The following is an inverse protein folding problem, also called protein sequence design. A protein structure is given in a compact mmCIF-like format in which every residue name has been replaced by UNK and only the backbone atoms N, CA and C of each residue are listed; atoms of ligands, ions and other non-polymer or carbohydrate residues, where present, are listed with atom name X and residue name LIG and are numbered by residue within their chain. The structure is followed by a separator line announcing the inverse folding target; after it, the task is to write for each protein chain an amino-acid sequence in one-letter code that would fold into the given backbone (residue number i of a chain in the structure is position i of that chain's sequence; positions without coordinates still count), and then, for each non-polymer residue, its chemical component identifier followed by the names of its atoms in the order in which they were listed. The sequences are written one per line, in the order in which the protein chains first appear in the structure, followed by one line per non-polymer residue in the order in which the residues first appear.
data_IF_690922784565
#
_entry.id   IF_690922784565
#
_cell.length_a   1.000
_cell.length_b   1.000
_cell.length_c   1.000
_cell.angle_alpha   90.00
_cell.angle_beta   90.00
_cell.angle_gamma   90.00
#
_symmetry.space_group_name_H-M   'P 1'
#
loop_
_entity.id
_entity.type
_entity.pdbx_description
1 polymer ?
#
# COMPACT_ATOMS: atom_id res chain seq x y z
N UNK A 1 7.36 -4.89 10.69
CA UNK A 1 8.34 -3.65 11.36
C UNK A 1 7.47 -2.96 12.69
N UNK A 2 7.71 -2.54 13.50
CA UNK A 2 7.27 -1.37 13.71
C UNK A 2 6.29 -0.04 13.78
N UNK A 3 5.53 0.76 14.37
CA UNK A 3 4.95 1.17 13.55
C UNK A 3 5.73 2.70 13.51
N UNK A 4 5.16 2.98 12.06
CA UNK A 4 6.12 4.23 11.63
C UNK A 4 5.22 5.35 10.95
N UNK A 5 5.36 6.70 11.18
CA UNK A 5 4.64 7.64 11.10
C UNK A 5 5.73 8.68 10.20
N UNK A 6 5.25 9.07 8.69
CA UNK A 6 6.52 9.32 7.83
C UNK A 6 5.55 11.35 8.05
N UNK A 7 6.15 12.66 7.97
CA UNK A 7 6.25 13.42 7.82
C UNK A 7 6.59 14.55 7.06
N UNK A 8 6.25 15.83 6.43
CA UNK A 8 6.85 16.79 6.27
C UNK A 8 7.38 18.07 6.79
N UNK A 9 8.53 18.22 7.10
CA UNK A 9 9.29 19.32 8.03
C UNK A 9 9.91 20.34 6.88
N UNK A 10 9.79 21.34 7.20
CA UNK A 10 11.04 22.45 5.97
C UNK A 10 11.21 21.52 4.39
N UNK A 11 10.40 20.98 4.25
CA UNK A 11 10.15 20.29 2.66
C UNK A 11 11.48 19.70 2.54
N UNK A 12 11.60 18.29 3.61
CA UNK A 12 12.05 17.64 3.82
C UNK A 12 11.12 16.24 4.53
N UNK A 13 11.61 15.21 3.92
CA UNK A 13 10.49 13.74 4.47
C UNK A 13 11.11 13.25 5.50
N UNK A 14 10.35 13.16 6.88
CA UNK A 14 10.94 12.86 7.98
C UNK A 14 10.38 11.63 8.93
N UNK A 15 10.99 10.90 9.45
CA UNK A 15 10.17 9.45 9.82
C UNK A 15 10.33 9.85 11.25
N UNK A 16 9.20 9.04 11.97
CA UNK A 16 8.88 9.21 13.25
C UNK A 16 8.54 7.56 14.04
N UNK A 17 9.55 7.37 14.29
CA UNK A 17 9.72 5.88 14.97
C UNK A 17 10.56 5.68 16.49
N UNK A 18 9.86 4.81 16.63
CA UNK A 18 9.97 4.67 18.67
C UNK A 18 10.37 6.03 19.31
N UNK A 19 9.58 6.99 19.33
CA UNK A 19 9.46 8.17 20.16
C UNK A 19 10.50 9.35 19.78
N UNK A 20 10.86 9.23 18.93
CA UNK A 20 12.01 9.69 17.38
C UNK A 20 11.71 10.48 16.29
N UNK A 21 12.02 11.53 15.74
CA UNK A 21 11.17 12.46 14.89
C UNK A 21 12.71 12.57 14.34
N UNK A 22 13.21 12.09 12.77
CA UNK A 22 14.33 12.74 12.15
C UNK A 22 13.90 12.90 10.64
N UNK A 23 15.02 13.86 10.39
CA UNK A 23 14.56 13.40 8.76
C UNK A 23 15.07 12.28 8.21
N UNK A 24 14.94 11.74 6.93
CA UNK A 24 14.71 10.83 6.58
C UNK A 24 16.33 10.48 5.60
N UNK A 25 17.15 9.71 5.98
CA UNK A 25 18.02 9.98 4.98
C UNK A 25 18.57 8.53 4.36
N UNK A 26 19.46 8.13 3.66
CA UNK A 26 20.07 7.00 2.54
C UNK A 26 20.73 6.42 3.43
N UNK A 27 20.97 6.41 5.10
CA UNK A 27 20.94 5.36 6.28
C UNK A 27 19.79 4.34 6.78
N UNK A 28 18.11 5.27 6.61
CA UNK A 28 16.94 4.33 6.91
C UNK A 28 17.15 3.11 5.71
N UNK A 29 18.04 2.15 5.57
CA UNK A 29 17.92 1.11 5.01
C UNK A 29 17.07 0.17 4.77
N UNK A 30 17.02 0.02 6.01
CA UNK A 30 15.79 -0.99 6.45
C UNK A 30 14.05 -0.85 5.72
N UNK A 31 13.98 0.77 6.14
CA UNK A 31 12.89 1.14 6.14
C UNK A 31 12.54 1.56 4.43
N UNK A 32 13.52 1.89 3.71
CA UNK A 32 13.88 2.02 2.22
C UNK A 32 13.55 0.77 1.41
N UNK A 33 14.08 -0.16 1.63
CA UNK A 33 13.79 -2.07 1.20
C UNK A 33 12.57 -2.24 1.49
N UNK A 34 12.01 -2.21 2.89
CA UNK A 34 10.54 -2.21 2.94
C UNK A 34 9.81 -1.75 2.12
N UNK A 35 10.26 -0.37 2.10
CA UNK A 35 8.84 1.06 1.44
C UNK A 35 8.85 0.23 -0.58
N UNK A 36 10.53 -0.12 -0.75
CA UNK A 36 10.80 -0.28 -2.48
C UNK A 36 10.12 -1.98 -2.28
N UNK A 37 10.21 -2.68 -1.56
CA UNK A 37 9.09 -4.09 -1.55
C UNK A 37 7.76 -3.89 -1.79
N UNK A 38 7.15 -2.89 -1.33
CA UNK A 38 5.91 -3.04 -0.90
C UNK A 38 5.12 -1.81 -1.85
N UNK A 39 6.04 -1.19 -2.22
CA UNK A 39 5.23 -0.27 -3.58
C UNK A 39 5.26 -1.23 -4.69
N UNK A 40 6.42 -1.73 -5.12
CA UNK A 40 6.59 -3.01 -6.09
C UNK A 40 5.66 -3.88 -5.86
N UNK A 41 5.28 -4.68 -5.15
CA UNK A 41 4.42 -5.68 -5.27
C UNK A 41 2.84 -5.22 -5.19
N UNK A 42 2.85 -4.13 -4.17
CA UNK A 42 1.41 -4.01 -4.15
C UNK A 42 0.82 -2.81 -5.50
N UNK A 43 1.97 -2.23 -6.14
CA UNK A 43 1.66 -0.83 -6.55
C UNK A 43 2.55 -0.89 -7.68
N UNK A 44 2.59 -1.96 -8.67
CA UNK A 44 3.22 -1.77 -9.64
C UNK A 44 3.27 -0.89 -10.94
N UNK A 45 2.02 -0.33 -11.04
CA UNK A 45 2.42 0.91 -11.93
C UNK A 45 2.70 2.45 -11.42
N UNK A 46 3.01 2.20 -10.38
CA UNK A 46 3.11 3.94 -9.25
C UNK A 46 4.56 3.31 -9.12
N UNK A 47 5.20 2.14 -9.11
CA UNK A 47 6.67 1.45 -9.13
C UNK A 47 7.52 2.05 -10.23
N UNK A 48 6.64 1.39 -11.52
CA UNK A 48 7.25 1.64 -13.09
C UNK A 48 7.42 3.40 -13.38
N UNK A 49 6.45 4.20 -12.51
CA UNK A 49 6.35 5.47 -12.83
C UNK A 49 6.97 6.19 -12.42
N UNK A 50 7.55 5.48 -10.84
CA UNK A 50 8.75 6.45 -9.91
C UNK A 50 10.34 5.70 -10.00
N UNK A 51 10.42 4.74 -10.77
CA UNK A 51 11.94 4.44 -11.59
C UNK A 51 12.07 5.14 -13.36
N UNK A 52 10.95 5.54 -13.64
CA UNK A 52 11.27 6.70 -14.94
C UNK A 52 11.57 7.82 -14.29
N UNK A 53 10.71 8.31 -13.30
CA UNK A 53 11.01 9.80 -12.64
C UNK A 53 12.15 9.94 -11.65
N UNK A 54 12.98 8.77 -11.11
CA UNK A 54 14.23 8.52 -10.68
C UNK A 54 15.48 8.32 -11.70
N UNK A 55 15.04 7.83 -13.03
CA UNK A 55 16.01 7.58 -14.14
C UNK A 55 17.82 8.24 -13.78
N UNK A 56 17.49 9.19 -13.81
CA UNK A 56 18.65 10.31 -13.50
C UNK A 56 19.73 9.40 -12.06
N UNK A 57 18.95 8.68 -11.01
CA UNK A 57 19.73 8.59 -10.13
C UNK A 57 20.26 7.17 -10.20
N UNK A 58 19.80 5.95 -10.84
CA UNK A 58 20.34 5.24 -11.15
C UNK A 58 21.68 4.79 -11.32
N UNK A 59 22.48 5.32 -11.79
CA UNK A 59 24.02 5.21 -11.27
C UNK A 59 24.30 5.29 -9.84
N UNK A 60 23.56 5.68 -9.43
CA UNK A 60 23.66 5.30 -7.39
C UNK A 60 22.71 4.74 -7.10
N UNK A 61 22.81 3.44 -6.39
CA UNK A 61 21.65 2.32 -6.49
C UNK A 61 21.19 2.89 -4.81
N UNK A 62 21.63 3.51 -3.85
CA UNK A 62 21.47 3.75 -2.40
C UNK A 62 20.24 5.11 -2.90
N UNK A 63 20.52 6.21 -3.38
CA UNK A 63 19.87 7.24 -3.96
C UNK A 63 18.79 7.40 -4.54
N UNK A 64 18.97 5.90 -5.64
CA UNK A 64 17.69 5.92 -6.53
C UNK A 64 16.42 5.15 -5.82
N UNK A 65 16.84 4.18 -4.86
CA UNK A 65 15.72 3.63 -3.69
C UNK A 65 15.72 4.46 -2.88
N UNK A 66 16.12 5.58 -2.26
CA UNK A 66 15.64 6.91 -1.82
C UNK A 66 15.43 7.50 -2.10
N UNK A 67 14.93 7.85 -3.33
CA UNK A 67 14.30 8.82 -4.55
C UNK A 67 13.22 8.47 -4.19
N UNK A 68 13.12 7.25 -5.49
CA UNK A 68 11.74 6.20 -5.05
C UNK A 68 10.83 6.59 -3.86
N UNK A 69 11.48 6.17 -3.02
CA UNK A 69 10.60 6.43 -1.16
C UNK A 69 10.33 7.25 -1.03
N UNK A 70 11.41 8.60 -1.51
CA UNK A 70 11.26 9.71 -0.59
C UNK A 70 9.98 10.10 -1.44
N UNK A 71 10.09 10.36 -2.78
CA UNK A 71 8.57 10.53 -3.71
C UNK A 71 7.53 10.08 -3.40
N UNK A 72 7.24 8.58 -3.19
CA UNK A 72 6.06 7.72 -3.32
C UNK A 72 5.38 8.47 -1.43
N UNK A 73 6.40 9.19 -0.70
CA UNK A 73 5.89 9.20 1.08
C UNK A 73 5.35 10.55 0.76
N UNK A 74 6.16 11.38 -0.11
CA UNK A 74 5.73 13.06 -0.30
C UNK A 74 4.45 13.14 -1.06
N UNK A 75 4.17 12.12 -1.83
CA UNK A 75 2.86 11.52 -2.55
C UNK A 75 1.49 10.92 -1.91
N UNK A 76 1.45 10.32 -0.85
CA UNK A 76 1.06 9.44 0.05
C UNK A 76 0.52 9.46 1.48
N UNK A 77 1.86 9.88 2.24
CA UNK A 77 2.08 10.06 3.43
C UNK A 77 2.21 11.59 3.66
N UNK A 78 1.31 12.37 4.21
CA UNK A 78 2.22 14.00 4.38
C UNK A 78 1.55 14.69 5.45
N UNK A 79 0.03 14.23 5.86
CA UNK A 79 0.02 14.62 6.97
C UNK A 79 0.41 14.32 8.31
N UNK A 80 0.83 15.39 9.75
CA UNK A 80 1.33 14.33 10.55
C UNK A 80 -0.19 14.72 11.98
N UNK A 81 -0.70 13.05 12.04
CA UNK A 81 -1.32 12.78 12.32
C UNK A 81 -1.03 11.63 13.21
N UNK A 82 -0.74 11.22 14.21
CA UNK A 82 -0.85 10.02 14.94
C UNK A 82 -1.94 8.95 15.48
N UNK A 83 -3.03 9.36 14.34
CA UNK A 83 -4.38 8.65 15.25
C UNK A 83 -4.05 7.13 14.21
N UNK A 84 -3.54 7.02 13.17
CA UNK A 84 -3.36 5.66 12.43
C UNK A 84 -1.50 5.51 11.91
N UNK A 85 -1.07 4.83 12.26
CA UNK A 85 0.55 5.42 11.58
C UNK A 85 0.66 4.92 10.13
N UNK A 86 1.42 5.22 9.48
CA UNK A 86 1.51 5.06 7.76
C UNK A 86 1.84 4.09 7.01
N UNK A 87 2.69 2.98 8.71
CA UNK A 87 2.63 1.66 8.32
C UNK A 87 2.84 1.07 10.00
N UNK A 88 1.41 0.16 9.60
CA UNK A 88 1.37 -0.70 10.66
C UNK A 88 0.95 -2.47 10.23
N UNK A 89 1.75 -2.95 11.04
CA UNK A 89 1.83 -4.09 11.02
C UNK A 89 2.27 -4.94 9.78
N UNK A 90 3.12 -4.14 9.05
CA UNK A 90 3.36 -4.29 8.18
C UNK A 90 2.78 -3.47 6.64
N UNK A 91 1.66 -3.20 6.87
CA UNK A 91 0.37 -2.37 5.82
C UNK A 91 0.93 -1.08 5.92
N UNK A 92 0.93 -0.82 5.03
CA UNK A 92 0.66 0.96 4.39
C UNK A 92 -0.33 1.55 4.29
N UNK A 93 -0.72 2.34 5.20
CA UNK A 93 -2.07 3.52 5.69
C UNK A 93 -2.21 4.54 4.82
N UNK A 94 -2.01 4.22 3.28
CA UNK A 94 -1.95 5.92 2.48
C UNK A 94 -3.01 6.61 2.78
N UNK A 95 -2.87 8.08 2.61
CA UNK A 95 -3.54 9.29 3.21
C UNK A 95 -4.17 9.82 1.81
N UNK A 96 -4.86 11.08 1.95
CA UNK A 96 -5.31 11.85 0.92
C UNK A 96 -4.15 13.07 1.23
N UNK A 97 -3.28 12.93 0.53
CA UNK A 97 -1.99 14.31 0.64
C UNK A 97 -3.00 15.63 0.01
N UNK A 98 -2.63 16.89 0.43
CA UNK A 98 -3.02 18.07 -0.16
C UNK A 98 -1.98 18.46 -1.44
N UNK A 99 -1.85 18.48 -2.45
CA UNK A 99 -0.95 18.67 -3.32
C UNK A 99 -0.92 20.01 -4.02
N UNK A 100 -0.03 20.54 -4.12
CA UNK A 100 -0.34 21.82 -4.52
C UNK A 100 -0.19 22.01 -6.45
N UNK A 101 0.14 20.74 -6.64
CA UNK A 101 0.43 20.09 -7.96
C UNK A 101 -0.60 19.75 -8.78
N UNK A 102 -2.06 19.31 -7.73
CA UNK A 102 -3.06 18.38 -8.31
C UNK A 102 -4.14 19.08 -10.22
N UNK A 103 -3.93 18.22 -10.97
CA UNK A 103 -4.66 18.75 -11.75
C UNK A 103 -3.22 18.93 -13.07
N UNK A 104 -2.04 18.82 -12.82
CA UNK A 104 -1.24 19.45 -13.38
C UNK A 104 0.10 18.66 -13.29
N UNK A 105 0.23 17.23 -12.40
CA UNK A 105 1.10 16.55 -12.47
C UNK A 105 0.61 15.27 -13.51
N UNK A 106 1.53 15.08 -14.13
CA UNK A 106 1.61 14.46 -15.24
C UNK A 106 1.66 12.51 -14.16
N UNK A 107 2.27 12.54 -13.32
CA UNK A 107 1.90 11.49 -11.82
C UNK A 107 0.20 11.35 -11.28
N UNK A 108 -0.43 12.02 -11.57
CA UNK A 108 -1.72 12.15 -10.86
C UNK A 108 -2.61 10.92 -10.91
N UNK A 109 -2.73 10.07 -9.83
CA UNK A 109 -3.48 9.31 -9.76
C UNK A 109 -2.68 7.52 -10.23
N UNK A 110 -1.46 8.19 -10.27
CA UNK A 110 -0.52 7.14 -10.77
C UNK A 110 0.60 6.72 -9.71
N UNK A 111 1.20 7.90 -8.95
CA UNK A 111 1.85 8.01 -7.64
C UNK A 111 1.40 8.07 -6.74
N UNK A 112 0.40 9.35 -6.81
CA UNK A 112 -0.33 9.08 -5.51
C UNK A 112 -1.76 8.73 -6.07
N UNK A 113 -2.50 7.95 -4.41
CA UNK A 113 -3.64 7.30 -5.15
C UNK A 113 -3.34 6.33 -5.66
N UNK A 114 -2.30 5.54 -5.51
CA UNK A 114 -1.65 4.52 -6.62
C UNK A 114 -3.04 3.54 -6.42
N UNK A 115 -3.42 2.74 -7.22
CA UNK A 115 -4.07 1.27 -7.29
C UNK A 115 -3.41 0.03 -6.95
N UNK A 116 -3.96 -0.84 -6.22
CA UNK A 116 -3.46 -1.85 -5.50
C UNK A 116 -3.70 -2.86 -6.62
N UNK A 117 -2.33 -3.83 -7.20
CA UNK A 117 -2.49 -5.00 -7.70
C UNK A 117 -2.54 -5.89 -6.43
N UNK A 118 -3.77 -6.74 -7.03
CA UNK A 118 -3.75 -8.00 -6.58
C UNK A 118 -4.00 -9.18 -7.56
N UNK A 119 -2.57 -9.61 -6.95
CA UNK A 119 -2.34 -11.24 -7.91
C UNK A 119 -3.38 -12.31 -7.72
N UNK A 120 -4.75 -11.91 -7.81
CA UNK A 120 -6.13 -12.67 -7.64
C UNK A 120 -6.69 -13.11 -8.80
N UNK A 121 -7.23 -14.26 -9.05
CA UNK A 121 -8.05 -14.43 -10.24
C UNK A 121 -9.56 -13.50 -10.00
N UNK A 122 -10.16 -13.57 -11.23
CA UNK A 122 -11.45 -12.88 -11.54
C UNK A 122 -12.16 -13.49 -10.09
N UNK A 123 -12.18 -14.50 -10.29
CA UNK A 123 -13.49 -15.28 -9.12
C UNK A 123 -12.79 -15.54 -7.74
N UNK A 124 -11.55 -15.52 -7.16
CA UNK A 124 -10.78 -15.10 -5.88
C UNK A 124 -11.32 -13.91 -5.75
N UNK A 125 -11.14 -13.09 -6.56
CA UNK A 125 -11.00 -11.75 -6.12
C UNK A 125 -12.30 -10.97 -5.86
N UNK A 126 -13.56 -11.83 -6.54
CA UNK A 126 -15.20 -11.54 -6.25
C UNK A 126 -15.09 -12.20 -4.96
N UNK A 127 -14.89 -13.67 -4.31
CA UNK A 127 -15.11 -13.91 -2.90
C UNK A 127 -14.59 -12.93 -2.40
N UNK A 128 -13.35 -12.49 -2.64
CA UNK A 128 -12.61 -12.16 -1.13
C UNK A 128 -13.28 -10.40 -1.18
N UNK A 129 -13.38 -10.00 -1.81
CA UNK A 129 -14.70 -8.54 -1.78
C UNK A 129 -15.70 -8.91 -0.95
N UNK A 130 -16.44 -10.23 -1.40
CA UNK A 130 -17.52 -10.24 -0.51
C UNK A 130 -17.12 -10.50 1.06
N UNK A 131 -16.12 -11.25 0.96
CA UNK A 131 -15.56 -11.69 2.67
C UNK A 131 -15.38 -10.29 3.07
N UNK A 132 -14.85 -9.56 2.34
CA UNK A 132 -14.01 -8.01 3.11
C UNK A 132 -15.26 -7.02 3.38
N UNK A 133 -16.70 -7.37 3.09
CA UNK A 133 -17.64 -6.63 3.20
C UNK A 133 -18.41 -7.66 4.28
N UNK A 134 -17.83 -8.02 4.61
CA UNK A 134 -18.24 -9.33 6.35
C UNK A 134 -19.46 -10.03 6.08
N UNK A 135 -19.02 -10.63 5.00
CA UNK A 135 -20.37 -11.99 4.56
C UNK A 135 -19.11 -13.35 4.89
N UNK A 136 -20.28 -14.30 5.47
CA UNK A 136 -20.02 -15.54 5.76
C UNK A 136 -19.48 -16.36 4.60
N UNK A 137 -18.91 -17.24 4.61
CA UNK A 137 -18.79 -17.92 3.42
C UNK A 137 -20.11 -19.06 2.35
N UNK A 138 -21.20 -18.94 3.78
CA UNK A 138 -22.09 -19.52 3.29
C UNK A 138 -22.99 -18.62 2.66
N UNK A 139 -22.97 -17.28 3.00
CA UNK A 139 -23.70 -15.81 2.49
C UNK A 139 -22.98 -16.05 1.04
N UNK A 140 -21.55 -15.64 0.81
CA UNK A 140 -21.04 -16.07 -0.58
C UNK A 140 -21.08 -16.82 -1.31
N UNK A 141 -21.65 -18.02 -0.81
CA UNK A 141 -22.07 -19.16 -1.73
C UNK A 141 -23.40 -18.88 -2.46
N UNK A 142 -24.32 -18.47 -1.28
CA UNK A 142 -25.61 -18.19 -1.74
C UNK A 142 -25.33 -17.12 -2.96
N UNK A 143 -25.12 -16.42 -2.73
CA UNK A 143 -25.08 -14.88 -3.33
C UNK A 143 -24.27 -15.09 -4.68
N UNK A 144 -22.91 -16.23 -4.86
CA UNK A 144 -22.30 -16.51 -6.03
C UNK A 144 -23.03 -17.88 -6.86
N UNK A 145 -23.70 -18.43 -6.29
CA UNK A 145 -24.25 -19.58 -6.97
C UNK A 145 -23.34 -20.93 -6.43
N UNK A 146 -22.52 -20.51 -6.09
CA UNK A 146 -21.39 -21.85 -5.24
C UNK A 146 -21.31 -22.39 -4.24
N UNK A 147 -20.76 -23.47 -4.25
CA UNK A 147 -20.57 -24.71 -2.95
C UNK A 147 -19.52 -23.54 -1.83
N UNK A 148 -20.36 -23.91 -0.64
CA UNK A 148 -19.81 -23.03 0.72
C UNK A 148 -18.43 -23.82 0.61
N UNK A 149 -17.78 -24.73 0.41
CA UNK A 149 -16.38 -25.37 0.69
C UNK A 149 -15.79 -24.53 -0.33
N UNK A 150 -16.04 -24.33 -1.78
CA UNK A 150 -15.45 -23.22 -2.98
C UNK A 150 -15.01 -22.34 -2.30
N UNK A 151 -15.79 -21.67 -1.89
CA UNK A 151 -15.26 -20.18 -1.36
C UNK A 151 -14.79 -20.10 -0.06
N UNK A 152 -14.78 -21.50 0.83
CA UNK A 152 -13.75 -21.52 1.58
C UNK A 152 -12.24 -21.48 0.65
N UNK A 153 -12.12 -22.48 0.15
CA UNK A 153 -10.90 -22.77 -0.99
C UNK A 153 -10.37 -21.43 -1.39
N UNK A 154 -11.37 -20.57 -1.94
CA UNK A 154 -10.77 -19.58 -2.56
C UNK A 154 -10.47 -18.29 -1.52
N UNK A 155 -10.81 -18.47 -0.86
CA UNK A 155 -10.50 -17.37 0.58
C UNK A 155 -9.19 -17.75 1.23
N UNK A 156 -8.55 -18.49 1.25
CA UNK A 156 -7.54 -19.50 1.58
C UNK A 156 -6.45 -19.33 1.11
N UNK A 157 -6.72 -19.07 -0.56
CA UNK A 157 -6.04 -19.16 -1.70
C UNK A 157 -6.02 -17.75 -1.72
N UNK A 158 -6.18 -16.76 -1.65
CA UNK A 158 -6.87 -15.10 -1.71
C UNK A 158 -5.48 -14.86 -0.58
N UNK A 159 -5.87 -15.11 0.46
CA UNK A 159 -4.83 -15.06 1.47
C UNK A 159 -3.41 -15.15 1.45
N UNK A 160 -2.91 -16.52 0.61
CA UNK A 160 -1.86 -17.31 0.33
C UNK A 160 -1.07 -16.23 -0.54
N UNK A 161 -1.81 -15.96 -1.73
CA UNK A 161 -1.54 -15.01 -2.51
C UNK A 161 -1.19 -13.79 -2.45
N UNK A 162 -1.85 -13.11 -1.16
CA UNK A 162 -1.63 -12.17 -0.57
C UNK A 162 -0.74 -12.43 0.76
N UNK A 163 -0.27 -12.62 0.89
CA UNK A 163 0.98 -13.60 1.80
C UNK A 163 0.15 -12.72 3.27
N UNK A 164 -1.36 -12.87 3.21
CA UNK A 164 -2.26 -13.10 4.37
C UNK A 164 -2.06 -14.13 5.66
N UNK A 165 -1.47 -13.93 6.87
CA UNK A 165 -1.46 -15.07 7.91
C UNK A 165 -2.95 -15.37 8.43
N UNK A 166 -4.04 -14.80 8.25
CA UNK A 166 -5.37 -14.96 8.37
C UNK A 166 -6.53 -14.09 7.34
N UNK A 167 -7.57 -14.93 7.33
CA UNK A 167 -8.47 -14.64 6.31
C UNK A 167 -9.49 -13.39 6.58
N UNK A 168 -8.88 -12.46 8.27
CA UNK A 168 -8.91 -11.32 9.06
C UNK A 168 -8.57 -10.23 7.79
N UNK A 169 -7.57 -10.78 7.48
CA UNK A 169 -6.17 -9.56 6.92
C UNK A 169 -6.62 -9.39 5.18
N UNK A 170 -7.38 -10.08 4.78
CA UNK A 170 -8.66 -9.30 3.64
C UNK A 170 -9.45 -8.27 4.00
N UNK A 171 -9.96 -8.35 5.12
CA UNK A 171 -10.76 -6.96 5.13
C UNK A 171 -10.03 -5.59 5.90
N UNK A 172 -8.82 -6.22 6.13
CA UNK A 172 -8.24 -4.66 6.48
C UNK A 172 -7.36 -4.36 5.60
N UNK A 173 -7.31 -5.22 4.35
CA UNK A 173 -6.35 -4.69 3.04
C UNK A 173 -7.15 -4.45 2.23
N UNK A 174 -8.35 -4.97 1.88
CA UNK A 174 -10.00 -4.35 1.00
C UNK A 174 -10.06 -2.46 1.74
N UNK A 175 -10.35 -2.82 2.84
CA UNK A 175 -10.88 -1.33 3.67
C UNK A 175 -9.41 -0.60 3.32
N UNK A 176 -8.34 -0.88 3.24
CA UNK A 176 -7.19 -0.13 3.57
C UNK A 176 -7.34 0.99 2.56
N UNK A 177 -7.41 0.08 1.44
CA UNK A 177 -6.96 0.47 -0.06
C UNK A 177 -8.37 0.52 -1.01
N UNK A 178 -9.15 0.81 -0.08
CA UNK A 178 -10.79 1.29 -1.09
C UNK A 178 -11.23 0.19 -1.75
N UNK A 179 -10.90 -0.81 -1.91
CA UNK A 179 -11.05 -1.83 -2.86
C UNK A 179 -12.74 -2.50 -2.83
N UNK A 180 -13.37 -2.34 -2.37
CA UNK A 180 -14.48 -2.26 -1.48
C UNK A 180 -15.87 -1.28 -2.48
N UNK A 181 -15.21 -0.51 -3.23
CA UNK A 181 -15.67 0.68 -4.20
C UNK A 181 -15.96 -0.02 -5.39
N UNK A 182 -17.35 -0.23 -5.48
CA UNK A 182 -18.13 -0.68 -6.73
C UNK A 182 -19.44 -0.35 -6.59
#
# INVERSE_FOLDING_TARGET
MESVEFYMFNGFTCIYKNGTGKTMALDYREEIEFMIGKIRDIFPEAYEALEKWAADAKPNRLYFEFKIVDRFIRCNFGETDFLKPDIEMGLLNLEEVKCPLRRICEHENIICKPRPHLPLSKEEKEVAKLYAKGLLPKEIAQKLGKAESTCKKQITKACKKLHLSQPRGLIGLFSLYNITGF
#
